data_IF_972801186794
#
_entry.id   IF_972801186794
#
_cell.length_a   1.000
_cell.length_b   1.000
_cell.length_c   1.000
_cell.angle_alpha   90.00
_cell.angle_beta   90.00
_cell.angle_gamma   90.00
#
_symmetry.space_group_name_H-M   'P 1'
#
loop_
_entity.id
_entity.type
_entity.pdbx_description
1 polymer ?
#
# COMPACT_ATOMS: atom_id res chain seq x y z
N UNK A 1 -9.75 1.75 1.69
CA UNK A 1 -9.71 0.60 2.44
C UNK A 1 -10.05 0.41 3.72
N UNK A 2 -9.83 1.46 4.44
CA UNK A 2 -10.90 1.13 5.81
C UNK A 2 -10.42 0.66 7.02
N UNK A 3 -8.92 1.12 7.08
CA UNK A 3 -8.14 0.41 8.95
C UNK A 3 -9.13 1.00 9.93
N UNK A 4 -9.26 -0.06 10.88
CA UNK A 4 -9.65 0.11 12.26
C UNK A 4 -9.31 1.48 13.06
N UNK A 5 -7.68 1.68 12.62
CA UNK A 5 -7.15 2.69 12.78
C UNK A 5 -5.89 2.93 11.62
N UNK A 6 -5.23 4.56 11.87
CA UNK A 6 -4.06 5.10 11.22
C UNK A 6 -3.44 6.15 11.70
N UNK A 7 -2.09 5.35 11.76
CA UNK A 7 -1.30 6.43 12.46
C UNK A 7 -0.12 7.03 11.39
N UNK A 8 0.56 8.33 11.74
CA UNK A 8 0.99 8.93 10.66
C UNK A 8 2.63 9.03 12.20
N UNK A 9 4.02 9.00 12.22
CA UNK A 9 4.55 9.00 12.89
C UNK A 9 6.12 9.52 12.43
N UNK A 10 6.75 10.41 12.80
CA UNK A 10 7.66 11.33 12.96
C UNK A 10 8.86 10.62 13.70
N UNK A 11 10.08 10.45 13.04
CA UNK A 11 11.31 10.22 13.34
C UNK A 11 11.35 9.08 14.24
N UNK A 12 10.25 7.53 13.79
CA UNK A 12 10.79 6.45 14.62
C UNK A 12 11.72 5.43 14.09
N UNK A 13 12.40 5.42 15.27
CA UNK A 13 13.92 4.44 14.83
C UNK A 13 14.96 5.16 14.69
N UNK A 14 15.25 6.38 13.64
CA UNK A 14 15.84 6.95 13.30
C UNK A 14 16.39 8.63 13.82
N UNK A 15 15.22 8.86 14.74
CA UNK A 15 15.24 10.18 15.48
C UNK A 15 14.37 11.03 14.57
N UNK A 16 14.61 12.52 15.25
CA UNK A 16 13.70 13.56 14.72
C UNK A 16 14.34 14.26 13.55
N UNK A 17 13.45 14.09 12.68
CA UNK A 17 14.14 14.53 11.35
C UNK A 17 14.30 14.09 10.44
N UNK A 18 14.39 12.46 10.29
CA UNK A 18 14.73 11.57 9.27
C UNK A 18 14.15 10.36 8.71
N UNK A 19 12.79 10.25 9.58
CA UNK A 19 12.12 9.59 8.86
C UNK A 19 10.39 9.81 9.22
N UNK A 20 9.70 9.76 8.32
CA UNK A 20 7.88 10.07 8.14
C UNK A 20 7.93 8.40 7.92
N UNK A 21 6.38 8.08 8.90
CA UNK A 21 6.61 6.25 8.29
C UNK A 21 4.77 6.29 8.80
N UNK A 22 4.21 5.37 8.24
CA UNK A 22 2.60 5.42 8.28
C UNK A 22 2.67 4.29 9.34
N UNK A 23 1.52 3.67 9.99
CA UNK A 23 1.00 2.45 10.23
C UNK A 23 -0.76 2.18 10.18
N UNK A 24 -1.16 0.93 9.73
CA UNK A 24 -2.94 0.71 10.12
C UNK A 24 -2.52 -0.16 10.79
N UNK A 25 -4.15 -0.70 11.41
CA UNK A 25 -4.40 -1.80 12.08
C UNK A 25 -5.86 -1.86 11.68
N UNK A 26 -6.20 -3.29 11.53
CA UNK A 26 -7.22 -3.32 11.20
C UNK A 26 -8.15 -4.32 11.85
N UNK A 27 -9.26 -4.56 12.38
CA UNK A 27 -10.17 -5.34 13.31
C UNK A 27 -11.28 -6.58 12.42
N UNK A 28 -10.70 -7.56 12.15
CA UNK A 28 -11.25 -8.57 11.46
C UNK A 28 -12.66 -9.25 13.74
N UNK A 29 -13.65 -8.15 13.44
CA UNK A 29 -14.82 -8.66 14.26
C UNK A 29 -16.11 -9.75 13.60
N UNK A 30 -15.71 -10.18 12.98
CA UNK A 30 -16.52 -11.15 12.22
C UNK A 30 -17.73 -10.70 11.26
N UNK A 31 -17.99 -9.18 11.22
CA UNK A 31 -18.88 -8.48 10.28
C UNK A 31 -18.69 -8.60 9.02
N UNK A 32 -19.98 -8.47 8.20
CA UNK A 32 -19.60 -8.39 6.57
C UNK A 32 -18.93 -6.92 6.56
N UNK A 33 -18.97 -5.68 6.92
CA UNK A 33 -18.57 -4.83 6.99
C UNK A 33 -16.68 -4.78 7.13
N UNK A 34 -16.49 -5.63 8.45
CA UNK A 34 -15.40 -5.73 8.44
C UNK A 34 -14.55 -6.72 7.56
N UNK A 35 -15.35 -7.79 6.69
CA UNK A 35 -15.02 -8.72 5.61
C UNK A 35 -14.05 -7.57 4.43
N UNK A 36 -15.51 -6.85 4.28
CA UNK A 36 -14.93 -5.67 3.21
C UNK A 36 -14.13 -4.95 3.25
N UNK A 37 -13.85 -4.15 4.70
CA UNK A 37 -12.64 -3.50 4.83
C UNK A 37 -11.63 -4.11 4.82
N UNK A 38 -11.57 -5.68 5.52
CA UNK A 38 -10.43 -6.40 5.50
C UNK A 38 -10.18 -6.70 3.69
N UNK A 39 -10.31 -7.25 2.53
CA UNK A 39 -10.30 -7.31 1.41
C UNK A 39 -9.32 -6.33 0.82
N UNK A 40 -10.19 -4.92 0.95
CA UNK A 40 -9.55 -3.17 0.30
C UNK A 40 -8.18 -2.88 1.06
N UNK A 41 -8.21 -3.35 2.47
CA UNK A 41 -6.85 -2.51 3.45
C UNK A 41 -5.88 -3.31 3.14
N UNK A 42 -6.26 -5.08 3.12
CA UNK A 42 -4.84 -5.83 3.22
C UNK A 42 -4.64 -5.81 1.62
N UNK A 43 -5.40 -5.52 0.38
CA UNK A 43 -4.79 -5.41 -0.85
C UNK A 43 -3.83 -4.03 -0.98
N UNK A 44 -4.65 -2.93 -0.44
CA UNK A 44 -3.82 -1.58 -0.76
C UNK A 44 -3.04 -1.32 -0.11
N UNK A 45 -2.87 -1.54 0.88
CA UNK A 45 -1.37 -1.13 1.76
C UNK A 45 -0.18 -1.94 1.24
N UNK A 46 -0.35 -3.22 1.26
CA UNK A 46 0.76 -3.66 -0.03
C UNK A 46 0.80 -3.56 -1.25
N UNK A 47 -0.11 -3.07 -1.88
CA UNK A 47 0.16 -2.63 -2.91
C UNK A 47 0.70 -1.44 -2.95
N UNK A 48 0.70 -0.24 -2.20
CA UNK A 48 1.25 0.57 -2.39
C UNK A 48 2.83 0.40 -1.99
N UNK A 49 3.27 -0.73 -1.22
CA UNK A 49 4.75 -0.78 -1.48
C UNK A 49 5.22 -1.30 -2.83
N UNK A 50 4.75 -2.14 -3.66
CA UNK A 50 4.44 -2.38 -4.97
C UNK A 50 4.67 -1.36 -5.85
N UNK A 51 3.73 -0.28 -6.04
CA UNK A 51 3.41 0.92 -6.24
C UNK A 51 4.72 1.69 -6.11
N UNK A 52 5.37 2.16 -5.31
CA UNK A 52 6.51 2.63 -4.88
C UNK A 52 7.91 2.17 -5.64
N UNK A 53 7.86 0.88 -5.45
CA UNK A 53 8.98 0.14 -5.91
C UNK A 53 8.98 0.24 -7.63
N UNK A 54 7.84 -0.30 -8.36
CA UNK A 54 7.46 0.20 -9.63
C UNK A 54 7.98 1.61 -10.00
N UNK A 55 7.73 2.70 -9.70
CA UNK A 55 7.73 4.05 -9.90
C UNK A 55 9.16 4.22 -9.85
N UNK A 56 9.86 3.42 -8.62
CA UNK A 56 11.32 3.71 -8.19
C UNK A 56 12.14 3.35 -9.49
N UNK A 57 11.56 2.16 -10.22
CA UNK A 57 12.19 1.49 -11.60
C UNK A 57 12.94 0.43 -11.09
N UNK A 58 12.31 -0.64 -10.04
CA UNK A 58 12.65 -2.23 -9.62
C UNK A 58 11.70 -2.60 -10.90
N UNK A 59 12.58 -3.62 -11.05
CA UNK A 59 11.95 -4.58 -12.34
C UNK A 59 11.44 -5.72 -11.75
N UNK A 60 11.49 -6.32 -10.32
CA UNK A 60 10.98 -7.30 -9.78
C UNK A 60 9.41 -6.80 -9.36
N UNK A 61 9.22 -5.87 -8.93
CA UNK A 61 8.03 -4.35 -8.63
C UNK A 61 7.26 -4.27 -9.65
N UNK A 62 7.90 -4.34 -10.85
CA UNK A 62 6.78 -4.57 -12.37
C UNK A 62 6.47 -6.02 -12.76
N UNK A 63 7.20 -7.10 -12.02
CA UNK A 63 6.95 -8.39 -12.41
C UNK A 63 5.53 -9.00 -11.62
N UNK A 64 5.64 -8.48 -10.25
CA UNK A 64 4.77 -8.45 -9.46
C UNK A 64 3.62 -7.62 -9.42
N UNK A 65 3.53 -6.46 -10.13
CA UNK A 65 2.40 -5.20 -10.55
C UNK A 65 1.99 -5.89 -11.87
N UNK A 66 2.55 -6.95 -12.33
CA UNK A 66 1.73 -7.69 -13.39
C UNK A 66 1.53 -8.89 -13.14
N UNK A 67 1.87 -9.45 -12.14
CA UNK A 67 1.35 -11.05 -12.06
C UNK A 67 -0.30 -10.75 -10.82
N UNK A 68 -0.07 -9.93 -10.35
CA UNK A 68 -1.03 -9.48 -9.12
C UNK A 68 -2.29 -8.49 -9.68
N UNK A 69 -2.09 -8.08 -10.49
CA UNK A 69 -2.97 -7.04 -11.42
C UNK A 69 -2.89 -5.39 -10.78
N UNK A 70 -1.78 -4.88 -10.34
CA UNK A 70 -1.73 -4.02 -9.83
C UNK A 70 -1.72 -2.60 -10.59
N UNK A 71 -3.05 -2.01 -10.52
CA UNK A 71 -2.98 -0.69 -11.72
C UNK A 71 -1.49 0.01 -11.89
N UNK A 72 -0.85 0.51 -13.03
CA UNK A 72 0.33 1.32 -13.12
C UNK A 72 -0.27 2.15 -14.16
N UNK A 73 -1.11 3.33 -13.62
CA UNK A 73 -1.48 4.06 -14.65
C UNK A 73 -0.49 5.28 -15.67
N UNK A 74 1.12 5.69 -15.07
CA UNK A 74 1.96 6.21 -15.58
C UNK A 74 2.13 5.08 -17.06
N UNK A 75 2.16 3.44 -16.55
CA UNK A 75 2.37 2.76 -17.64
C UNK A 75 1.53 2.95 -18.64
N UNK A 76 0.08 3.01 -18.72
CA UNK A 76 -1.27 3.30 -19.93
C UNK A 76 -1.00 4.61 -20.48
N UNK A 77 0.02 5.15 -19.71
CA UNK A 77 -0.26 6.73 -20.88
C UNK A 77 1.06 6.27 -22.31
N UNK A 78 1.69 5.65 -22.22
CA UNK A 78 2.63 5.17 -23.36
C UNK A 78 1.88 4.51 -24.47
N UNK A 79 0.91 4.37 -25.03
CA UNK A 79 0.29 3.38 -25.62
C UNK A 79 -1.45 4.45 -26.35
N UNK A 80 -0.75 5.86 -26.83
CA UNK A 80 -1.86 6.17 -27.88
C UNK A 80 -1.04 6.39 -29.60
#
# INVERSE_FOLDING_TARGET
SGASWVSIHHGGGVGMGRSIHAGQVSVADGTDLAAAKLERVLTNDPGMGVLRHVDAGYPEAEEVAAQRGVRIPMGEAGTQ
#
